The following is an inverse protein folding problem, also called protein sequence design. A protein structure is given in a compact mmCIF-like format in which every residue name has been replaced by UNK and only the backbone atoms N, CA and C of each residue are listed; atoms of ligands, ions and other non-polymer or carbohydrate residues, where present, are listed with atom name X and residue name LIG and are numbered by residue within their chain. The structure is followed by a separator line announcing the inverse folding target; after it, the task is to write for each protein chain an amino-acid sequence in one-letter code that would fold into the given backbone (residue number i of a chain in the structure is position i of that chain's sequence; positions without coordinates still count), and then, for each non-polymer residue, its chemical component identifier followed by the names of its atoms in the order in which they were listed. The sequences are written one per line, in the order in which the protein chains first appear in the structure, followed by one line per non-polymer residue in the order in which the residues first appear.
data_IF_315299943873
#
_entry.id   IF_315299943873
#
_cell.length_a   1.000
_cell.length_b   1.000
_cell.length_c   1.000
_cell.angle_alpha   90.00
_cell.angle_beta   90.00
_cell.angle_gamma   90.00
#
_symmetry.space_group_name_H-M   'P 1'
#
loop_
_entity.id
_entity.type
_entity.pdbx_description
1 polymer ?
#
# COMPACT_ATOMS: atom_id res chain seq x y z
N UNK A 1 -5.92 9.25 5.60
CA UNK A 1 -6.73 8.10 4.61
C UNK A 1 -6.62 6.64 5.89
N UNK A 2 -5.88 7.36 6.94
CA UNK A 2 -6.73 5.94 7.82
C UNK A 2 -7.89 5.61 7.85
N UNK A 3 -8.79 6.60 8.00
CA UNK A 3 -10.18 6.42 8.34
C UNK A 3 -11.38 6.21 7.10
N UNK A 4 -10.46 5.70 6.04
CA UNK A 4 -10.91 5.15 4.65
C UNK A 4 -10.22 3.74 4.55
N UNK A 5 -9.51 2.97 4.89
CA UNK A 5 -8.71 1.74 5.30
C UNK A 5 -9.90 0.88 5.91
N UNK A 6 -10.39 -0.30 5.21
CA UNK A 6 -11.48 -1.15 6.17
C UNK A 6 -10.40 -1.61 7.12
N UNK A 7 -11.16 -1.87 8.21
CA UNK A 7 -10.55 -2.21 9.45
C UNK A 7 -9.83 -3.95 9.33
N UNK A 8 -10.57 -4.71 8.45
CA UNK A 8 -9.57 -6.19 8.28
C UNK A 8 -7.97 -5.75 7.60
N UNK A 9 -8.24 -4.23 7.03
CA UNK A 9 -6.70 -4.11 6.12
C UNK A 9 -5.67 -3.19 6.66
N UNK A 10 -6.60 -2.69 7.68
CA UNK A 10 -5.55 -1.86 8.06
C UNK A 10 -4.22 -2.10 9.17
N UNK A 11 -4.08 -3.35 9.46
CA UNK A 11 -3.05 -3.70 10.37
C UNK A 11 -2.02 -4.44 8.82
N UNK A 12 -2.47 -4.86 7.87
CA UNK A 12 -1.56 -5.40 6.46
C UNK A 12 -1.09 -4.11 5.58
N UNK A 13 -1.82 -3.17 5.85
CA UNK A 13 -1.10 -1.71 5.11
C UNK A 13 0.25 -1.16 6.09
N UNK A 14 -0.35 -1.20 7.58
CA UNK A 14 0.66 -0.46 7.91
C UNK A 14 1.60 -1.26 8.05
N UNK A 15 1.92 -2.53 8.03
CA UNK A 15 2.61 -3.47 8.38
C UNK A 15 3.61 -3.22 6.74
N UNK A 16 2.87 -3.15 6.14
CA UNK A 16 3.75 -3.28 4.79
C UNK A 16 4.25 -1.88 4.28
N UNK A 17 3.34 -0.80 5.23
CA UNK A 17 4.39 0.63 5.08
C UNK A 17 5.51 0.62 5.84
N UNK A 18 5.55 0.09 6.73
CA UNK A 18 6.95 0.13 7.76
C UNK A 18 8.12 -1.06 7.21
N UNK A 19 7.59 -1.74 6.52
CA UNK A 19 8.82 -2.53 5.14
C UNK A 19 9.29 -1.75 4.17
N UNK A 20 8.74 -1.19 4.41
CA UNK A 20 9.19 0.09 3.01
C UNK A 20 8.19 -0.44 1.40
N UNK A 21 7.39 -1.60 1.45
CA UNK A 21 6.81 -2.41 0.34
C UNK A 21 5.43 -1.44 0.02
N UNK A 22 4.92 -1.06 0.71
CA UNK A 22 4.12 0.58 0.00
C UNK A 22 4.93 1.54 0.70
N UNK A 23 4.81 3.13 -0.45
CA UNK A 23 4.86 4.31 0.07
C UNK A 23 4.00 5.20 -0.38
N UNK A 24 3.24 4.92 -0.50
CA UNK A 24 2.08 5.70 -0.99
C UNK A 24 2.31 7.13 -1.81
N UNK A 25 1.87 7.64 -2.20
CA UNK A 25 1.79 8.59 -3.19
C UNK A 25 2.54 9.54 -2.90
N UNK A 26 3.25 10.55 -3.80
CA UNK A 26 4.08 11.88 -3.37
C UNK A 26 3.63 12.43 -2.81
N UNK A 27 1.87 12.63 -2.39
CA UNK A 27 1.41 13.92 -1.66
C UNK A 27 1.24 12.86 0.19
N UNK A 28 1.39 12.32 0.03
CA UNK A 28 1.98 11.52 1.49
C UNK A 28 0.63 10.53 1.61
N UNK A 29 -0.22 10.64 0.93
CA UNK A 29 -1.25 9.48 0.91
C UNK A 29 -1.51 8.21 0.57
N UNK A 30 -1.98 7.25 0.99
CA UNK A 30 -2.40 5.60 0.25
C UNK A 30 -3.93 6.20 0.34
N UNK A 31 -4.15 5.60 -0.71
CA UNK A 31 -5.46 5.58 -1.86
C UNK A 31 -6.05 3.85 -0.92
N UNK A 32 -6.79 3.67 -0.48
CA UNK A 32 -7.25 2.25 0.18
C UNK A 32 -8.28 1.84 -0.80
N UNK A 33 -9.36 2.90 -1.28
CA UNK A 33 -10.12 2.50 -1.95
C UNK A 33 -10.07 2.95 -3.80
N UNK A 34 -8.89 3.77 -3.57
CA UNK A 34 -8.38 3.80 -5.25
C UNK A 34 -8.81 2.63 -6.18
N UNK A 35 -8.31 2.43 -7.13
CA UNK A 35 -8.04 1.54 -8.08
C UNK A 35 -6.29 1.79 -8.23
N UNK A 36 -5.73 0.30 -8.42
CA UNK A 36 -4.43 0.04 -8.73
C UNK A 36 -4.11 -0.07 -10.01
N UNK A 37 -3.03 0.90 -10.85
CA UNK A 37 -2.39 0.33 -11.92
C UNK A 37 -1.40 -1.07 -11.54
N UNK A 38 -1.97 -1.48 -12.65
CA UNK A 38 -0.88 -2.79 -12.99
C UNK A 38 0.37 -2.25 -12.33
N UNK A 39 1.70 -1.87 -12.82
CA UNK A 39 2.47 -1.17 -12.12
C UNK A 39 2.86 -0.92 -10.64
N UNK A 40 1.44 -0.06 -10.54
CA UNK A 40 1.52 -0.57 -8.70
C UNK A 40 1.30 -1.72 -8.48
N UNK A 41 0.79 -2.11 -8.47
CA UNK A 41 0.41 -3.73 -7.99
C UNK A 41 1.75 -4.82 -8.30
N UNK A 42 2.44 -4.43 -9.68
CA UNK A 42 3.58 -5.53 -9.77
C UNK A 42 5.07 -5.17 -8.50
N UNK A 43 4.69 -3.23 -8.86
CA UNK A 43 5.72 -2.96 -7.70
C UNK A 43 5.71 -3.26 -6.23
N UNK A 44 4.34 -3.57 -5.45
CA UNK A 44 3.79 -4.55 -4.47
C UNK A 44 4.50 -5.22 -4.35
N UNK A 45 4.08 -5.63 -5.30
CA UNK A 45 4.14 -7.47 -5.14
C UNK A 45 6.01 -7.96 -5.19
N UNK A 46 6.71 -7.10 -6.30
CA UNK A 46 8.36 -7.43 -6.43
C UNK A 46 9.25 -7.05 -4.80
N UNK A 47 8.39 -6.32 -4.44
CA UNK A 47 8.79 -5.40 -2.76
C UNK A 47 8.67 -6.78 -1.77
N UNK A 48 7.21 -7.01 -2.00
CA UNK A 48 6.81 -7.86 -0.86
C UNK A 48 7.58 -9.26 -1.13
N UNK A 49 8.37 -9.98 -2.14
CA UNK A 49 9.55 -11.07 -2.16
C UNK A 49 10.68 -10.72 -2.19
N UNK A 50 11.06 -9.42 -1.76
CA UNK A 50 12.04 -8.84 -1.74
C UNK A 50 13.35 -9.19 -3.19
N UNK A 51 12.97 -8.72 -3.86
CA UNK A 51 13.28 -8.50 -5.20
C UNK A 51 13.53 -7.41 -6.11
#
# INVERSE_FOLDING_TARGET
DRGSISGWALEAVATAVENGIMNGYPDHTIQPQGNATRAEAVTVIVKALGL
#
